data_IF_535295748658
#
_entry.id   IF_535295748658
#
_cell.length_a   1.000
_cell.length_b   1.000
_cell.length_c   1.000
_cell.angle_alpha   90.00
_cell.angle_beta   90.00
_cell.angle_gamma   90.00
#
_symmetry.space_group_name_H-M   'P 1'
#
loop_
_entity.id
_entity.type
_entity.pdbx_description
1 polymer ?
#
# COMPACT_ATOMS: atom_id res chain seq x y z
N UNK A 1 13.43 11.74 11.57
CA UNK A 1 12.01 12.24 12.25
C UNK A 1 10.68 11.32 11.60
N UNK A 2 10.09 10.30 12.15
CA UNK A 2 9.42 9.42 12.46
C UNK A 2 7.83 9.63 13.02
N UNK A 3 6.58 9.69 12.47
CA UNK A 3 5.32 10.06 13.12
C UNK A 3 5.06 9.55 13.63
N UNK A 4 5.54 7.62 13.83
CA UNK A 4 5.29 7.29 15.18
C UNK A 4 6.67 6.12 15.47
N UNK A 5 7.63 6.80 16.80
CA UNK A 5 8.62 5.74 17.41
C UNK A 5 8.62 4.66 16.81
N UNK A 6 7.48 3.74 17.00
CA UNK A 6 7.71 2.55 17.29
C UNK A 6 8.36 1.78 15.80
N UNK A 7 6.76 2.35 14.75
CA UNK A 7 6.68 1.72 14.29
C UNK A 7 5.87 0.32 13.82
N UNK A 8 5.21 0.46 12.26
CA UNK A 8 5.01 -0.84 11.58
C UNK A 8 6.29 -1.82 10.89
N UNK A 9 6.96 -2.52 12.06
CA UNK A 9 7.32 -3.78 11.56
C UNK A 9 6.86 -4.83 10.30
N UNK A 10 7.05 -4.79 9.23
CA UNK A 10 6.68 -6.04 8.27
C UNK A 10 7.76 -7.10 8.45
N UNK A 11 7.04 -7.82 8.99
CA UNK A 11 7.54 -9.89 9.45
C UNK A 11 7.94 -10.54 8.06
N UNK A 12 6.97 -10.16 7.25
CA UNK A 12 6.83 -10.95 6.22
C UNK A 12 7.74 -10.62 4.66
N UNK A 13 8.39 -11.10 4.24
CA UNK A 13 9.07 -11.39 2.80
C UNK A 13 8.24 -12.40 1.86
N UNK A 14 8.09 -11.97 0.81
CA UNK A 14 7.93 -12.46 -0.72
C UNK A 14 8.44 -13.25 -1.22
N UNK A 15 9.90 -12.38 -1.40
CA UNK A 15 10.32 -12.56 -2.09
C UNK A 15 10.63 -12.80 -3.74
N UNK A 16 11.44 -13.41 -4.50
CA UNK A 16 11.25 -13.08 -6.29
C UNK A 16 10.63 -14.39 -6.55
N UNK A 17 9.65 -14.09 -7.31
CA UNK A 17 9.34 -12.76 -8.42
C UNK A 17 8.38 -12.24 -7.62
N UNK A 18 8.04 -12.22 -6.64
CA UNK A 18 6.70 -11.51 -5.83
C UNK A 18 6.64 -10.30 -4.93
N UNK A 19 8.34 -9.87 -4.87
CA UNK A 19 8.48 -8.87 -4.30
C UNK A 19 10.46 -8.64 -4.78
N UNK A 20 10.32 -7.05 -5.25
CA UNK A 20 11.75 -6.96 -5.71
C UNK A 20 11.88 -5.24 -5.65
N UNK A 21 13.30 -4.85 -5.09
CA UNK A 21 12.90 -3.53 -4.78
C UNK A 21 11.75 -2.76 -4.44
N UNK A 22 11.23 -3.47 -3.03
CA UNK A 22 10.23 -2.73 -3.06
C UNK A 22 8.98 -2.62 -3.71
N UNK A 23 8.88 -3.33 -4.85
CA UNK A 23 7.67 -3.48 -5.96
C UNK A 23 7.61 -5.13 -5.00
N UNK A 24 5.59 -4.73 -5.26
CA UNK A 24 5.24 -6.04 -5.25
C UNK A 24 4.28 -6.23 -6.20
N UNK A 25 4.20 -7.90 -6.84
CA UNK A 25 3.23 -8.43 -7.54
C UNK A 25 1.96 -8.75 -6.40
N UNK A 26 1.47 -8.06 -6.23
CA UNK A 26 -0.01 -8.28 -4.98
C UNK A 26 -1.05 -9.10 -5.86
N UNK A 27 -0.96 -9.83 -7.24
CA UNK A 27 -1.79 -10.24 -7.83
C UNK A 27 -0.89 -11.55 -8.26
N UNK A 28 -0.16 -11.71 -8.41
CA UNK A 28 0.94 -13.09 -7.96
C UNK A 28 0.87 -13.70 -6.98
N UNK A 29 1.32 -12.49 -5.78
CA UNK A 29 1.08 -13.32 -4.44
C UNK A 29 -0.82 -14.17 -4.36
N UNK A 30 -1.10 -13.15 -4.17
CA UNK A 30 -3.01 -13.39 -4.12
C UNK A 30 -3.22 -14.86 -5.00
N UNK A 31 -2.60 -14.72 -5.90
CA UNK A 31 -2.33 -16.63 -6.83
C UNK A 31 -1.72 -17.35 -5.85
N UNK A 32 -0.65 -17.11 -5.73
CA UNK A 32 -0.02 -17.92 -4.54
C UNK A 32 -0.34 -18.51 -3.15
N UNK A 33 -1.22 -17.46 -3.08
CA UNK A 33 -1.88 -18.05 -1.57
C UNK A 33 -3.64 -18.71 -1.61
N UNK A 34 -4.10 -18.93 -3.04
CA UNK A 34 -5.12 -19.23 -2.87
C UNK A 34 -5.59 -20.38 -2.55
N UNK A 35 -4.84 -21.21 -1.72
CA UNK A 35 -5.20 -22.44 -0.91
C UNK A 35 -5.45 -21.43 0.53
N UNK A 36 -4.99 -20.66 1.01
CA UNK A 36 -5.58 -19.82 2.53
C UNK A 36 -6.49 -18.69 2.10
N UNK A 37 -6.82 -18.26 0.63
CA UNK A 37 -7.93 -17.32 1.38
C UNK A 37 -8.36 -17.05 -0.75
N UNK A 38 -9.47 -17.08 -1.16
CA UNK A 38 -9.78 -16.74 -2.37
C UNK A 38 -8.85 -15.73 -3.57
N UNK A 39 -8.30 -16.34 -4.37
CA UNK A 39 -7.36 -15.21 -4.81
C UNK A 39 -8.47 -14.21 -5.67
N UNK A 40 -9.14 -14.47 -6.03
CA UNK A 40 -9.95 -13.51 -6.73
C UNK A 40 -10.59 -12.07 -6.00
N UNK A 41 -11.24 -12.72 -5.16
CA UNK A 41 -11.64 -12.51 -3.29
C UNK A 41 -10.61 -11.57 -3.00
N UNK A 42 -9.55 -11.94 -2.81
CA UNK A 42 -8.61 -10.65 -2.32
C UNK A 42 -7.85 -9.64 -3.16
N UNK A 43 -7.70 -10.26 -4.41
CA UNK A 43 -7.57 -9.49 -5.50
C UNK A 43 -8.99 -8.09 -5.66
N UNK A 44 -9.89 -8.57 -5.48
CA UNK A 44 -10.88 -7.75 -5.36
C UNK A 44 -11.01 -6.85 -4.16
N UNK A 45 -11.09 -6.77 -3.01
CA UNK A 45 -10.65 -6.27 -1.80
C UNK A 45 -9.34 -5.23 -1.76
N UNK A 46 -8.52 -6.03 -2.19
CA UNK A 46 -7.32 -5.19 -2.51
C UNK A 46 -7.55 -3.77 -4.00
N UNK A 47 -8.27 -4.07 -4.85
CA UNK A 47 -8.83 -2.87 -5.72
C UNK A 47 -9.57 -1.93 -4.67
N UNK A 48 -10.74 -2.88 -4.00
CA UNK A 48 -11.76 -1.48 -3.03
C UNK A 48 -11.13 -0.65 -2.17
N UNK A 49 -10.18 -1.32 -1.32
CA UNK A 49 -9.50 -0.76 -0.50
C UNK A 49 -8.31 0.31 -1.78
N UNK A 50 -7.67 0.00 -2.59
CA UNK A 50 -6.99 0.93 -3.68
C UNK A 50 -7.67 2.06 -3.72
N UNK A 51 -8.88 2.15 -3.96
CA UNK A 51 -9.73 3.16 -4.51
C UNK A 51 -10.24 4.09 -3.31
N UNK A 52 -10.39 3.38 -2.21
CA UNK A 52 -10.94 4.21 -0.90
C UNK A 52 -8.91 5.23 -0.82
N UNK A 53 -8.30 4.58 -1.14
CA UNK A 53 -6.51 4.94 -0.89
C UNK A 53 -6.51 6.31 -1.41
N UNK A 54 -7.01 6.29 -3.51
CA UNK A 54 -7.04 7.28 -4.16
C UNK A 54 -7.04 8.59 -3.12
N UNK A 55 -6.27 9.93 -3.14
CA UNK A 55 -6.90 11.30 -3.09
C UNK A 55 -6.33 11.22 -1.63
N UNK A 56 -6.21 10.11 -0.49
CA UNK A 56 -5.65 10.54 0.67
C UNK A 56 -5.01 11.40 1.27
N UNK A 57 -4.04 11.89 0.59
CA UNK A 57 -3.40 12.73 0.83
C UNK A 57 -3.87 14.47 1.56
N UNK A 58 -4.60 14.47 0.15
CA UNK A 58 -6.04 15.63 0.08
C UNK A 58 -6.24 15.72 0.84
N UNK A 59 -7.70 14.39 1.23
CA UNK A 59 -8.39 14.17 2.25
C UNK A 59 -7.96 14.68 3.58
N UNK A 60 -6.83 14.21 3.66
CA UNK A 60 -5.93 14.47 4.58
C UNK A 60 -5.75 15.46 5.30
N UNK A 61 -5.18 16.47 4.59
CA UNK A 61 -4.84 17.80 4.41
C UNK A 61 -6.30 18.43 4.78
N UNK A 62 -7.38 18.39 3.96
CA UNK A 62 -8.80 18.85 4.20
C UNK A 62 -9.52 18.55 5.48
N UNK A 63 -8.56 17.61 6.36
CA UNK A 63 -8.79 17.09 7.94
C UNK A 63 -7.71 17.96 8.73
N UNK A 64 -6.81 18.73 8.29
CA UNK A 64 -6.16 19.24 9.33
C UNK A 64 -5.32 19.02 9.89
N UNK A 65 -4.48 17.37 9.11
CA UNK A 65 -3.61 17.01 8.95
C UNK A 65 -2.41 17.93 8.95
N UNK A 66 -1.02 18.20 10.05
CA UNK A 66 -0.14 18.93 9.29
C UNK A 66 1.11 18.66 8.02
N UNK A 67 0.56 19.42 7.96
CA UNK A 67 2.03 19.50 6.06
C UNK A 67 3.42 18.79 6.46
N UNK A 68 3.73 18.37 7.67
CA UNK A 68 5.15 17.84 8.25
C UNK A 68 4.80 16.14 8.07
N UNK A 69 3.74 15.83 8.75
CA UNK A 69 3.02 14.71 8.15
C UNK A 69 2.98 14.20 6.99
N UNK A 70 1.88 14.93 5.84
CA UNK A 70 1.63 14.76 4.73
C UNK A 70 2.62 14.40 3.88
N UNK A 71 3.97 15.36 4.31
CA UNK A 71 4.93 15.28 3.38
C UNK A 71 6.21 14.10 3.99
N UNK A 72 6.22 13.91 4.91
CA UNK A 72 6.91 12.96 5.69
C UNK A 72 7.43 11.57 4.59
N UNK A 73 8.64 11.55 4.29
CA UNK A 73 8.90 10.16 3.64
C UNK A 73 8.57 8.87 4.10
N UNK A 74 8.64 8.65 5.20
CA UNK A 74 8.07 7.53 6.00
C UNK A 74 6.90 6.95 6.28
N UNK A 75 5.87 7.81 5.69
CA UNK A 75 4.82 7.59 5.62
C UNK A 75 4.13 7.60 3.92
N UNK A 76 4.74 8.03 3.01
CA UNK A 76 5.04 7.59 1.77
C UNK A 76 3.35 8.25 1.68
N UNK A 77 2.48 8.86 1.50
CA UNK A 77 1.51 9.42 1.61
C UNK A 77 1.80 10.23 -0.73
N UNK A 78 2.76 11.03 -0.09
CA UNK A 78 3.08 11.61 -1.62
C UNK A 78 3.57 10.91 -2.89
N UNK A 79 3.74 9.69 -3.25
CA UNK A 79 3.85 8.64 -3.81
C UNK A 79 2.23 7.62 -3.79
N UNK A 80 2.16 7.52 -2.80
CA UNK A 80 0.53 6.43 -2.61
C UNK A 80 -0.22 5.82 -4.17
N UNK A 81 -0.36 7.38 -4.81
CA UNK A 81 -1.36 6.63 -6.44
C UNK A 81 -0.52 6.26 -7.32
N UNK A 82 0.88 6.68 -7.38
CA UNK A 82 1.55 6.00 -8.18
C UNK A 82 1.89 4.87 -8.08
N UNK A 83 1.96 4.42 -6.68
CA UNK A 83 2.09 2.88 -6.08
C UNK A 83 0.96 2.15 -6.39
N UNK A 84 0.34 2.47 -6.08
CA UNK A 84 -1.70 1.96 -6.33
C UNK A 84 -1.44 1.26 -8.15
N UNK A 85 -1.10 2.38 -8.63
CA UNK A 85 -1.49 2.57 -10.24
C UNK A 85 -0.07 1.39 -10.59
N UNK A 86 1.36 0.63 -10.05
CA UNK A 86 2.02 0.42 -10.51
C UNK A 86 2.16 -1.38 -10.05
N UNK A 87 1.46 -1.53 -9.06
CA UNK A 87 0.72 -2.77 -8.64
C UNK A 87 0.06 -2.64 -9.23
N UNK A 88 -1.16 -2.47 -10.11
CA UNK A 88 -1.79 -2.75 -11.23
C UNK A 88 -3.60 -2.75 -10.51
N UNK A 89 -3.39 -1.92 -8.90
CA UNK A 89 -4.69 -2.10 -7.94
C UNK A 89 -6.13 -1.23 -8.44
N UNK A 90 -5.75 0.18 -9.21
CA UNK A 90 -6.21 1.53 -9.74
C UNK A 90 -6.19 1.29 -11.24
#
# INVERSE_FOLDING_TARGET
>A
MKADPEGVTRTTRWGSPFEEGGNFDWIAIAHALNDLAPAEQTISELKALARELIGLQERLHEHGVPERILTMPAVGLGSLNHRLTSWGLT
#
